data_IF_423358092802
#
_entry.id   IF_423358092802
#
_cell.length_a   1.000
_cell.length_b   1.000
_cell.length_c   1.000
_cell.angle_alpha   90.00
_cell.angle_beta   90.00
_cell.angle_gamma   90.00
#
_symmetry.space_group_name_H-M   'P 1'
#
loop_
_entity.id
_entity.type
_entity.pdbx_description
1 polymer ?
#
# COMPACT_ATOMS: atom_id res chain seq x y z
N UNK A 1 -16.83 28.26 5.64
CA UNK A 1 -15.75 27.22 5.16
C UNK A 1 -14.80 26.70 6.84
N UNK A 2 -16.35 26.81 7.72
CA UNK A 2 -16.14 26.47 9.38
C UNK A 2 -17.54 25.11 9.33
N UNK A 3 -18.29 25.11 8.81
CA UNK A 3 -19.92 24.55 8.48
C UNK A 3 -19.00 22.83 8.59
N UNK A 4 -18.31 22.62 7.66
CA UNK A 4 -18.39 21.06 7.35
C UNK A 4 -17.51 21.06 8.49
N UNK A 5 -16.41 21.09 9.62
CA UNK A 5 -15.82 20.45 10.30
C UNK A 5 -16.64 19.68 11.53
N UNK A 6 -17.62 19.98 11.87
CA UNK A 6 -18.49 19.63 12.98
C UNK A 6 -19.58 18.05 12.61
N UNK A 7 -20.08 18.31 11.51
CA UNK A 7 -20.83 17.13 11.16
C UNK A 7 -20.68 15.57 10.50
N UNK A 8 -18.90 15.78 10.62
CA UNK A 8 -18.29 14.62 9.52
C UNK A 8 -17.90 13.24 10.30
N UNK A 9 -18.87 13.41 11.72
CA UNK A 9 -18.38 11.80 11.89
C UNK A 9 -19.09 10.83 12.09
N UNK A 10 -20.58 10.82 11.51
CA UNK A 10 -21.29 10.07 11.77
C UNK A 10 -22.14 9.47 10.05
N UNK A 11 -21.89 10.43 9.05
CA UNK A 11 -22.06 10.28 7.69
C UNK A 11 -21.38 9.69 6.64
N UNK A 12 -19.48 10.06 7.17
CA UNK A 12 -18.60 9.30 6.37
C UNK A 12 -18.39 8.34 6.15
N UNK A 13 -18.54 7.25 6.67
CA UNK A 13 -18.12 5.49 6.20
C UNK A 13 -19.71 5.24 4.82
N UNK A 14 -20.44 5.87 4.88
CA UNK A 14 -21.32 5.99 3.57
C UNK A 14 -20.47 6.13 1.96
N UNK A 15 -20.06 7.68 1.90
CA UNK A 15 -19.55 7.98 0.93
C UNK A 15 -18.14 7.88 0.98
N UNK A 16 -17.53 7.04 1.30
CA UNK A 16 -16.09 6.70 1.34
C UNK A 16 -15.80 6.08 0.57
N UNK A 17 -16.35 4.95 -0.36
CA UNK A 17 -16.16 3.82 -1.39
C UNK A 17 -15.08 4.66 -2.81
N UNK A 18 -15.11 5.60 -2.89
CA UNK A 18 -14.45 6.27 -4.26
C UNK A 18 -14.25 7.89 -3.90
N UNK A 19 -13.33 8.35 -3.78
CA UNK A 19 -12.83 9.24 -4.20
C UNK A 19 -11.65 9.80 -4.86
N UNK A 20 -11.72 9.04 -6.28
CA UNK A 20 -10.63 9.82 -7.11
C UNK A 20 -10.82 11.31 -7.32
N UNK A 21 -10.05 11.77 -7.83
CA UNK A 21 -9.53 13.20 -8.71
C UNK A 21 -10.93 13.98 -7.66
N UNK A 22 -10.48 14.40 -6.07
CA UNK A 22 -11.78 14.74 -5.38
C UNK A 22 -10.87 15.83 -4.74
N UNK A 23 -9.27 16.50 -5.77
CA UNK A 23 -8.63 17.13 -4.96
C UNK A 23 -8.86 17.49 -3.22
N UNK A 24 -8.40 16.10 -2.52
CA UNK A 24 -8.07 15.50 -1.36
C UNK A 24 -6.40 15.91 -1.36
N UNK A 25 -6.11 16.80 -0.04
CA UNK A 25 -4.95 16.72 0.29
C UNK A 25 -4.54 16.20 1.58
N UNK A 26 -3.41 16.43 2.14
CA UNK A 26 -2.60 15.98 3.49
C UNK A 26 -3.89 15.95 4.01
N UNK A 27 -4.18 17.35 4.33
CA UNK A 27 -4.99 18.25 5.46
C UNK A 27 -6.49 16.76 5.69
N UNK A 28 -6.41 16.30 4.74
CA UNK A 28 -8.05 15.55 4.87
C UNK A 28 -7.79 14.21 5.48
N UNK A 29 -6.54 13.75 5.69
CA UNK A 29 -5.77 12.02 6.01
C UNK A 29 -5.94 12.12 7.52
N UNK A 30 -5.92 12.85 8.09
CA UNK A 30 -6.49 12.82 9.64
C UNK A 30 -7.97 12.43 9.74
N UNK A 31 -8.70 12.81 9.19
CA UNK A 31 -10.38 12.85 9.09
C UNK A 31 -10.12 11.08 8.90
N UNK A 32 -9.75 10.51 7.31
CA UNK A 32 -9.42 9.50 6.90
C UNK A 32 -9.41 8.48 7.76
N UNK A 33 -7.94 8.54 8.61
CA UNK A 33 -7.37 8.01 9.95
C UNK A 33 -8.34 7.83 10.98
N UNK A 34 -8.87 8.65 11.29
CA UNK A 34 -10.22 8.45 12.38
C UNK A 34 -11.40 8.12 11.80
N UNK A 35 -11.37 7.84 10.64
CA UNK A 35 -12.61 6.72 10.51
C UNK A 35 -12.63 6.01 10.00
N UNK A 36 -11.45 5.14 10.22
CA UNK A 36 -10.30 3.88 9.86
C UNK A 36 -10.34 3.48 11.16
N UNK A 37 -9.78 3.99 11.83
CA UNK A 37 -10.01 3.53 13.30
C UNK A 37 -11.05 3.65 14.20
N UNK A 38 -12.40 4.11 13.41
CA UNK A 38 -13.75 3.74 14.03
C UNK A 38 -14.01 2.53 14.52
N UNK A 39 -13.95 2.07 15.62
CA UNK A 39 -15.18 0.78 15.85
C UNK A 39 -16.48 0.70 14.48
N UNK A 40 -17.04 1.77 14.44
CA UNK A 40 -18.43 1.54 13.76
C UNK A 40 -17.84 1.78 12.33
N UNK A 41 -16.92 1.86 11.97
CA UNK A 41 -16.63 1.74 10.58
C UNK A 41 -16.32 0.33 9.75
N UNK A 42 -16.91 0.26 8.63
CA UNK A 42 -17.17 -0.48 7.95
C UNK A 42 -16.56 -0.45 6.40
N UNK A 43 -16.15 0.31 6.19
CA UNK A 43 -15.45 0.67 5.26
C UNK A 43 -13.90 -0.51 4.96
N UNK A 44 -14.13 -1.21 3.47
CA UNK A 44 -13.19 -2.43 3.43
C UNK A 44 -12.43 -1.93 1.87
N UNK A 45 -12.77 -0.95 1.01
CA UNK A 45 -12.21 -0.46 -0.30
C UNK A 45 -12.02 1.10 0.06
N UNK A 46 -11.33 1.68 -0.26
CA UNK A 46 -10.34 3.10 -0.34
C UNK A 46 -9.63 3.28 -1.40
N UNK A 47 -10.57 4.10 -2.56
CA UNK A 47 -9.52 4.42 -3.35
C UNK A 47 -9.32 5.83 -3.18
N UNK A 48 -8.09 6.42 -3.19
CA UNK A 48 -7.38 7.82 -3.00
C UNK A 48 -6.50 7.77 -4.22
N UNK A 49 -6.95 7.06 -5.68
CA UNK A 49 -6.09 7.74 -6.99
C UNK A 49 -6.21 9.04 -7.60
N UNK A 50 -4.93 9.29 -7.77
CA UNK A 50 -5.02 11.04 -8.19
C UNK A 50 -5.50 11.78 -7.23
N UNK A 51 -4.70 11.26 -6.35
CA UNK A 51 -4.84 12.69 -5.37
C UNK A 51 -3.51 12.95 -5.05
N UNK A 52 -3.48 14.46 -4.91
CA UNK A 52 -2.00 15.42 -3.68
C UNK A 52 -2.14 14.80 -2.59
N UNK A 53 -1.81 13.64 -2.51
CA UNK A 53 -1.65 12.78 -0.92
C UNK A 53 -0.20 13.13 -0.06
N UNK A 54 0.63 13.38 -0.98
CA UNK A 54 1.93 13.31 -0.76
C UNK A 54 2.34 12.31 0.68
N UNK A 55 3.60 12.08 0.80
CA UNK A 55 4.19 11.38 1.64
C UNK A 55 3.44 11.27 3.33
N UNK A 56 3.21 12.88 3.60
CA UNK A 56 2.74 13.08 5.15
C UNK A 56 1.49 12.98 5.40
N UNK A 57 0.49 12.94 4.21
CA UNK A 57 -0.97 12.54 3.77
C UNK A 57 -0.84 10.69 4.47
N UNK A 58 -0.17 9.77 3.77
CA UNK A 58 0.24 8.39 3.85
C UNK A 58 0.87 8.32 5.05
N UNK A 59 1.43 9.12 6.05
CA UNK A 59 1.80 8.71 7.18
C UNK A 59 0.83 8.70 8.01
N UNK A 60 -0.17 9.82 8.11
CA UNK A 60 -1.39 9.80 8.71
C UNK A 60 -2.22 8.82 8.35
N UNK A 61 -2.81 8.99 7.15
CA UNK A 61 -3.47 7.53 6.86
C UNK A 61 -2.91 6.15 7.36
N UNK A 62 -2.21 5.71 7.35
CA UNK A 62 -1.23 4.64 8.18
C UNK A 62 -1.56 4.55 9.74
N UNK A 63 -1.38 5.57 10.12
CA UNK A 63 -1.71 5.55 11.41
C UNK A 63 -3.44 4.85 12.06
N UNK A 64 -4.08 5.50 11.44
CA UNK A 64 -5.69 4.63 10.92
C UNK A 64 -5.63 3.12 10.76
N UNK A 65 -4.48 2.94 9.61
CA UNK A 65 -4.49 1.48 9.13
C UNK A 65 -4.18 0.40 10.17
N UNK A 66 -3.20 0.97 11.15
CA UNK A 66 -2.48 0.06 12.27
C UNK A 66 -3.79 -0.19 13.12
N UNK A 67 -4.66 0.78 13.27
CA UNK A 67 -6.02 0.63 13.99
C UNK A 67 -6.19 -1.00 14.10
N UNK A 68 -6.99 -1.80 15.46
CA UNK A 68 -7.58 -2.80 15.79
C UNK A 68 -8.96 -2.52 15.23
N UNK A 69 -9.58 -1.64 14.79
CA UNK A 69 -10.82 -1.52 14.66
C UNK A 69 -11.03 -1.30 12.51
N UNK A 70 -9.75 -0.99 11.82
CA UNK A 70 -9.67 -1.13 10.96
C UNK A 70 -10.16 -2.08 10.02
N UNK A 71 -11.13 -2.36 8.76
CA UNK A 71 -11.47 -2.88 8.48
C UNK A 71 -10.82 -2.88 6.78
N UNK A 72 -10.30 -1.89 6.43
CA UNK A 72 -10.16 -1.88 4.86
C UNK A 72 -9.04 -3.29 4.31
N UNK A 73 -9.53 -3.31 3.41
CA UNK A 73 -9.27 -4.56 2.24
C UNK A 73 -8.48 -4.37 1.91
N UNK A 74 -8.98 -3.39 0.56
CA UNK A 74 -8.39 -2.62 -0.68
C UNK A 74 -7.98 -1.66 -0.37
N UNK A 75 -6.87 -0.65 -0.83
CA UNK A 75 -5.98 0.60 -1.09
C UNK A 75 -5.66 0.67 -2.29
N UNK A 76 -6.40 2.04 -2.83
CA UNK A 76 -5.75 2.51 -4.03
C UNK A 76 -4.82 3.92 -4.07
N UNK A 77 -3.96 3.90 -3.82
CA UNK A 77 -3.02 5.34 -3.74
C UNK A 77 -2.06 5.79 -4.78
N UNK A 78 -2.58 4.79 -5.97
CA UNK A 78 -2.32 5.31 -7.47
C UNK A 78 -2.03 6.78 -7.64
N UNK A 79 -0.78 6.90 -8.68
CA UNK A 79 -0.96 8.33 -8.86
C UNK A 79 -1.21 9.68 -7.89
N UNK A 80 -0.38 9.56 -7.00
CA UNK A 80 -0.51 10.65 -5.54
C UNK A 80 0.20 11.06 -4.87
N UNK A 81 0.76 11.37 -6.11
CA UNK A 81 2.72 11.80 -5.69
C UNK A 81 3.26 11.64 -4.50
N UNK A 82 3.46 10.50 -4.63
CA UNK A 82 4.11 10.01 -3.27
C UNK A 82 5.56 9.22 -3.77
N UNK A 83 6.24 9.42 -2.89
CA UNK A 83 7.99 8.89 -2.88
C UNK A 83 8.53 7.48 -2.10
N UNK A 84 9.95 7.15 -2.15
CA UNK A 84 10.27 6.31 -0.83
C UNK A 84 9.96 6.52 0.41
N UNK A 85 9.55 7.94 0.78
CA UNK A 85 9.49 8.73 2.08
C UNK A 85 8.43 7.91 2.60
N UNK A 86 6.93 7.67 2.41
CA UNK A 86 6.27 7.10 3.06
C UNK A 86 5.90 5.87 3.44
N UNK A 87 7.34 4.75 2.35
CA UNK A 87 7.24 2.96 2.36
C UNK A 87 7.22 2.59 3.60
N UNK A 88 8.26 3.28 4.54
CA UNK A 88 8.65 2.99 6.16
C UNK A 88 6.88 3.12 6.52
N UNK A 89 5.89 3.81 6.68
CA UNK A 89 4.86 4.02 7.30
C UNK A 89 4.15 2.81 6.51
N UNK A 90 4.11 2.32 5.21
CA UNK A 90 3.32 1.35 4.51
C UNK A 90 3.65 0.08 4.95
N UNK A 91 4.92 -0.17 4.97
CA UNK A 91 5.15 -1.00 5.90
C UNK A 91 5.18 -1.80 7.36
N UNK A 92 5.21 -0.44 8.19
CA UNK A 92 4.43 -0.73 9.16
C UNK A 92 3.15 -1.44 9.22
N UNK A 93 2.40 -0.62 8.27
CA UNK A 93 1.04 -0.67 8.71
C UNK A 93 0.75 -2.06 8.04
N UNK A 94 1.36 -2.64 7.04
CA UNK A 94 1.44 -4.21 6.29
C UNK A 94 1.62 -5.28 7.77
N UNK A 95 2.78 -4.40 8.48
CA UNK A 95 3.43 -5.68 9.81
C UNK A 95 2.24 -5.65 10.62
N UNK A 96 1.50 -4.83 10.86
CA UNK A 96 0.58 -4.91 11.84
C UNK A 96 -0.03 -5.81 12.45
N UNK A 97 -0.70 -6.25 13.68
CA UNK A 97 -1.02 -7.77 13.79
C UNK A 97 -2.89 -7.56 13.68
N UNK A 98 -3.30 -6.48 13.59
CA UNK A 98 -4.51 -6.12 12.90
C UNK A 98 -4.66 -5.93 11.42
N UNK A 99 -3.81 -5.93 10.51
CA UNK A 99 -4.17 -5.70 9.23
C UNK A 99 -4.68 -6.64 8.55
N UNK A 100 -5.76 -5.80 7.77
CA UNK A 100 -6.31 -6.84 6.66
C UNK A 100 -6.17 -6.40 5.51
N UNK A 101 -5.64 -5.89 4.62
CA UNK A 101 -4.93 -5.12 3.94
C UNK A 101 -4.47 -6.07 3.07
N UNK A 102 -5.15 -6.63 1.56
CA UNK A 102 -5.50 -7.93 1.15
C UNK A 102 -4.83 -6.95 -0.42
N UNK A 103 -5.32 -5.79 -1.02
CA UNK A 103 -5.05 -5.75 -1.84
C UNK A 103 -4.32 -3.81 -2.08
N UNK A 104 -3.46 -4.14 -1.97
CA UNK A 104 -2.39 -2.21 -2.43
C UNK A 104 -2.09 -1.74 -3.97
N UNK A 105 -2.58 -0.84 -4.17
CA UNK A 105 -2.07 -0.19 -5.32
C UNK A 105 -1.23 1.16 -5.45
N UNK A 106 -0.26 0.96 -5.47
CA UNK A 106 1.08 2.33 -5.43
C UNK A 106 1.83 2.54 -6.79
N UNK A 107 0.56 1.99 -7.72
CA UNK A 107 1.44 2.53 -9.09
C UNK A 107 1.43 4.04 -9.73
N UNK A 108 2.38 4.31 -10.59
CA UNK A 108 2.79 5.83 -11.02
C UNK A 108 2.61 6.28 -9.91
N UNK A 109 3.77 6.46 -8.72
CA UNK A 109 4.31 6.96 -7.66
C UNK A 109 6.02 6.68 -7.57
N UNK A 110 6.80 8.05 -7.16
CA UNK A 110 8.16 7.97 -6.98
C UNK A 110 8.92 6.81 -6.17
N UNK A 111 8.39 5.95 -6.18
CA UNK A 111 8.60 4.90 -4.66
C UNK A 111 10.58 4.12 -5.05
N UNK A 112 10.79 4.52 -5.99
CA UNK A 112 12.45 3.73 -6.49
C UNK A 112 12.94 2.81 -5.43
N UNK A 113 13.98 2.26 -5.44
CA UNK A 113 13.77 1.14 -5.28
C UNK A 113 14.36 1.13 -3.96
N UNK A 114 14.67 2.04 -3.34
CA UNK A 114 14.94 2.58 -1.72
C UNK A 114 13.74 2.19 -0.96
N UNK A 115 12.56 2.58 -1.37
CA UNK A 115 11.03 2.64 -1.17
C UNK A 115 10.73 0.94 -1.09
N UNK A 116 10.68 0.55 -1.94
CA UNK A 116 10.34 -0.77 -1.93
C UNK A 116 10.84 -2.19 -1.28
N UNK A 117 12.51 -1.60 -1.03
CA UNK A 117 13.64 -2.33 -0.19
C UNK A 117 12.82 -1.90 1.51
N UNK A 118 11.76 -0.94 1.49
CA UNK A 118 11.71 -0.82 2.90
C UNK A 118 10.17 -1.60 2.94
N UNK A 119 9.27 -1.30 1.70
CA UNK A 119 7.78 -1.89 1.93
C UNK A 119 8.16 -3.17 2.29
N UNK A 120 9.54 -3.98 1.13
CA UNK A 120 9.69 -5.44 1.56
C UNK A 120 9.62 -5.62 2.78
N UNK A 121 10.39 -5.34 3.97
CA UNK A 121 10.21 -5.38 5.24
C UNK A 121 9.01 -6.11 5.79
N UNK A 122 7.65 -5.10 5.42
CA UNK A 122 6.79 -5.39 5.83
C UNK A 122 5.64 -6.49 5.13
N UNK A 123 6.17 -6.79 3.79
CA UNK A 123 5.88 -8.06 2.99
C UNK A 123 6.18 -8.90 3.82
N UNK A 124 7.52 -9.01 4.74
CA UNK A 124 8.43 -10.72 5.34
C UNK A 124 7.29 -10.41 6.21
N UNK A 125 6.69 -9.82 7.26
CA UNK A 125 6.03 -9.77 8.15
C UNK A 125 4.96 -10.99 7.81
N UNK A 126 4.69 -12.00 9.59
CA UNK A 126 3.70 -13.05 9.60
C UNK A 126 2.31 -12.37 9.99
N UNK A 127 2.19 -10.93 9.71
CA UNK A 127 1.06 -10.33 10.18
C UNK A 127 0.32 -9.66 8.46
N UNK A 128 1.28 -9.67 7.93
CA UNK A 128 1.19 -9.37 6.30
C UNK A 128 -0.14 -10.31 5.79
N UNK A 129 -0.77 -9.87 5.49
CA UNK A 129 -2.09 -10.06 4.85
C UNK A 129 -1.92 -9.77 3.16
N UNK A 130 -1.23 -8.98 2.33
CA UNK A 130 -1.25 -9.05 1.50
C UNK A 130 -1.16 -9.60 0.25
N UNK A 131 -2.10 -9.56 -0.56
CA UNK A 131 -1.92 -10.43 -1.50
C UNK A 131 -2.20 -10.39 -2.93
N UNK A 132 -2.45 -9.25 -3.25
CA UNK A 132 -1.80 -8.34 -4.09
C UNK A 132 -1.20 -6.71 -4.13
N UNK A 133 -0.09 -6.80 -5.04
CA UNK A 133 0.69 -5.24 -5.08
C UNK A 133 0.83 -5.03 -5.59
N UNK A 134 0.64 -3.68 -6.86
CA UNK A 134 1.07 -2.85 -7.55
C UNK A 134 1.91 -1.82 -7.64
N UNK A 135 3.16 -1.95 -8.12
CA UNK A 135 3.91 -1.02 -7.87
C UNK A 135 4.37 -0.71 -9.97
N UNK A 136 3.48 -0.57 -10.98
CA UNK A 136 3.75 -0.39 -12.03
C UNK A 136 3.58 0.93 -11.84
N UNK A 137 5.03 1.47 -12.69
CA UNK A 137 5.50 2.74 -13.25
C UNK A 137 5.94 3.38 -12.25
N UNK A 138 6.88 2.67 -10.92
CA UNK A 138 7.13 3.07 -9.79
C UNK A 138 8.83 3.44 -9.80
N UNK A 139 9.43 4.10 -10.71
CA UNK A 139 10.81 4.39 -11.53
C UNK A 139 11.45 3.09 -10.43
N UNK A 140 11.36 2.24 -10.89
CA UNK A 140 12.15 0.91 -10.48
C UNK A 140 12.68 0.42 -11.11
N UNK A 141 14.21 -0.11 -10.86
CA UNK A 141 15.29 -1.01 -11.57
C UNK A 141 15.83 -2.08 -10.72
N UNK A 142 16.16 -2.86 -11.24
CA UNK A 142 16.84 -4.07 -11.19
C UNK A 142 17.47 -4.29 -9.64
N UNK A 143 17.96 -3.43 -9.30
CA UNK A 143 18.63 -3.45 -7.73
C UNK A 143 17.52 -3.38 -6.63
N UNK A 144 16.12 -3.56 -6.64
CA UNK A 144 15.12 -3.54 -5.51
C UNK A 144 14.71 -5.24 -5.73
N UNK A 145 15.41 -6.14 -6.72
CA UNK A 145 14.49 -7.61 -7.39
C UNK A 145 14.91 -8.13 -6.07
N UNK A 146 16.04 -8.57 -5.59
CA UNK A 146 16.80 -8.52 -4.25
C UNK A 146 15.82 -8.57 -3.32
N UNK A 147 15.08 -7.69 -3.04
CA UNK A 147 14.48 -7.54 -1.99
C UNK A 147 12.70 -8.18 -2.14
N UNK A 148 12.71 -7.80 -3.23
CA UNK A 148 11.32 -8.55 -3.78
C UNK A 148 11.31 -10.02 -3.68
N UNK A 149 12.38 -10.74 -4.34
CA UNK A 149 12.88 -11.71 -4.11
C UNK A 149 13.09 -12.60 -2.81
N UNK A 150 13.21 -11.84 -1.77
CA UNK A 150 13.31 -12.10 -0.59
C UNK A 150 12.24 -12.43 -0.16
N UNK A 151 11.10 -11.36 -0.55
CA UNK A 151 9.29 -10.56 -0.05
C UNK A 151 9.14 -11.88 -0.43
N UNK A 152 9.03 -12.64 -1.86
CA UNK A 152 8.54 -13.95 -2.59
C UNK A 152 8.85 -14.82 -1.76
N UNK A 153 10.12 -15.24 -1.26
CA UNK A 153 10.03 -16.95 -1.29
C UNK A 153 10.40 -16.53 0.53
N UNK A 154 10.12 -15.38 1.59
CA UNK A 154 9.18 -15.70 3.01
C UNK A 154 8.26 -16.51 2.48
N UNK A 155 8.17 -17.52 3.93
CA UNK A 155 7.36 -18.18 4.22
C UNK A 155 6.20 -17.86 4.83
N UNK A 156 6.46 -16.41 5.21
CA UNK A 156 4.80 -15.66 5.81
C UNK A 156 4.35 -15.08 4.37
N UNK A 157 5.00 -15.04 3.52
CA UNK A 157 4.18 -14.06 2.21
C UNK A 157 2.88 -15.02 1.82
N UNK A 158 1.99 -13.83 1.66
CA UNK A 158 0.64 -14.08 0.71
C UNK A 158 0.41 -13.27 -0.69
N UNK A 159 1.55 -13.06 -0.98
CA UNK A 159 1.67 -12.44 -2.35
C UNK A 159 1.20 -13.33 -3.42
N UNK A 160 -0.27 -13.29 -4.16
CA UNK A 160 -0.47 -14.14 -5.19
C UNK A 160 -0.13 -13.12 -6.54
N UNK A 161 -0.49 -12.05 -6.51
CA UNK A 161 -0.29 -11.23 -7.51
C UNK A 161 0.79 -10.15 -7.56
N UNK A 162 1.69 -10.03 -7.97
CA UNK A 162 2.41 -8.69 -8.66
C UNK A 162 2.94 -8.36 -9.65
N UNK A 163 2.68 -6.84 -9.67
CA UNK A 163 2.89 -5.91 -11.16
C UNK A 163 3.54 -5.05 -10.61
N UNK A 164 4.75 -5.26 -11.49
CA UNK A 164 5.66 -4.71 -11.85
C UNK A 164 6.43 -3.88 -13.11
N UNK A 165 5.26 -3.86 -14.40
CA UNK A 165 5.23 -3.33 -15.03
C UNK A 165 5.01 -1.34 -15.58
N UNK A 166 6.11 -0.86 -16.78
CA UNK A 166 6.13 -0.15 -16.89
C UNK A 166 7.56 0.57 -15.89
N UNK A 167 8.34 -0.44 -15.24
CA UNK A 167 9.38 -0.22 -14.43
C UNK A 167 10.79 -0.71 -15.15
N UNK A 168 11.93 0.17 -15.50
CA UNK A 168 13.36 -0.44 -15.86
C UNK A 168 13.84 -1.52 -15.40
N UNK A 169 13.30 -2.75 -15.42
CA UNK A 169 13.88 -3.81 -15.29
C UNK A 169 14.48 -4.35 -16.37
N UNK A 170 15.91 -4.90 -16.35
CA UNK A 170 17.12 -5.09 -16.82
C UNK A 170 17.04 -6.66 -16.98
N UNK A 171 17.42 -7.61 -17.05
CA UNK A 171 17.48 -9.22 -17.31
C UNK A 171 17.85 -10.08 -16.31
N UNK A 172 19.21 -9.19 -15.38
CA UNK A 172 19.51 -9.01 -14.15
C UNK A 172 18.85 -9.04 -13.11
N UNK A 173 17.65 -7.90 -13.36
CA UNK A 173 16.31 -8.16 -12.22
C UNK A 173 15.34 -9.13 -12.14
N UNK A 174 15.28 -9.79 -13.37
CA UNK A 174 14.42 -10.80 -13.72
C UNK A 174 15.06 -12.20 -12.90
N UNK A 175 16.57 -12.14 -13.35
CA UNK A 175 16.81 -13.26 -12.67
C UNK A 175 16.71 -13.41 -11.21
N UNK A 176 17.14 -12.39 -10.52
CA UNK A 176 17.16 -12.02 -9.47
C UNK A 176 15.13 -12.51 -8.68
N UNK A 177 14.42 -12.26 -9.47
CA UNK A 177 12.99 -12.42 -9.58
C UNK A 177 12.91 -13.82 -9.43
N UNK A 178 13.48 -14.11 -10.47
CA UNK A 178 13.38 -16.08 -10.74
C UNK A 178 13.34 -17.00 -9.20
N UNK A 179 14.83 -16.30 -8.95
CA UNK A 179 15.44 -17.19 -7.63
C UNK A 179 14.34 -17.26 -6.66
N UNK A 180 13.51 -15.75 -6.26
CA UNK A 180 12.51 -15.96 -5.10
C UNK A 180 11.45 -16.84 -5.66
N UNK A 181 11.34 -16.58 -6.93
CA UNK A 181 9.59 -17.43 -7.96
C UNK A 181 9.91 -19.21 -7.80
N UNK A 182 11.69 -19.48 -7.47
CA UNK A 182 11.52 -20.94 -7.21
C UNK A 182 11.42 -21.62 -5.88
N UNK A 183 11.20 -20.24 -4.73
CA UNK A 183 11.19 -20.85 -3.67
C UNK A 183 9.98 -21.48 -3.15
N UNK A 184 9.55 -22.68 -2.50
CA UNK A 184 8.45 -23.93 -2.07
C UNK A 184 7.54 -22.77 -1.65
N UNK A 185 8.26 -21.54 -0.53
CA UNK A 185 7.42 -20.62 0.16
C UNK A 185 6.38 -19.55 -0.75
N UNK A 186 7.20 -19.60 -2.11
CA UNK A 186 6.49 -18.77 -3.04
C UNK A 186 5.11 -18.75 -3.24
N UNK A 187 4.50 -18.21 -3.07
CA UNK A 187 2.55 -18.32 -3.57
C UNK A 187 2.37 -17.25 -4.85
N UNK A 188 2.99 -16.83 -4.98
CA UNK A 188 3.02 -16.13 -6.57
C UNK A 188 2.47 -16.59 -7.70
N UNK A 189 1.33 -16.16 -8.35
CA UNK A 189 0.46 -17.11 -9.61
C UNK A 189 0.50 -16.20 -10.85
N UNK A 190 0.50 -14.66 -10.55
CA UNK A 190 0.71 -13.47 -11.64
C UNK A 190 2.02 -12.90 -11.23
N UNK A 191 2.91 -12.53 -12.58
CA UNK A 191 3.52 -11.63 -12.25
C UNK A 191 3.56 -11.16 -13.41
N UNK A 192 3.86 -9.52 -13.51
CA UNK A 192 3.34 -8.55 -14.88
C UNK A 192 4.19 -7.59 -14.33
#
# INVERSE_FOLDING_TARGET
MVYLSVHMSSFLSLLLHSLPSCCLTSRCCSALSSALSSPHSRLTELNLSNNNMEDSGVDQLCEGLRSENCKLEKLNLSDSHLTSRCCSALSSALSAPHSRLTELNLSNNNMEDSGVDQLCEGLRSENCELQKLSLSGCHLTSRCCSALSSALSSPHSRLTELNLSFNNMEDSGVDQLCEGLRSEDCKLEKLR
#
